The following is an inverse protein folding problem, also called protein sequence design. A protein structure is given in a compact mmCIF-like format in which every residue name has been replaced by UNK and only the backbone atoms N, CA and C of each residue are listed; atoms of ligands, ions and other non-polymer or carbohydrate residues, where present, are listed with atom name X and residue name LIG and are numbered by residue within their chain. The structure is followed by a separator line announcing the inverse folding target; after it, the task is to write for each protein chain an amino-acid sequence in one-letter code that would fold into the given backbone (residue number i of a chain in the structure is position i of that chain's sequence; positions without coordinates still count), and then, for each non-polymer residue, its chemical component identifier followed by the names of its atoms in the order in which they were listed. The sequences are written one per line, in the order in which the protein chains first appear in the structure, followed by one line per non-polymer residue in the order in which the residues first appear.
data_IF_355088177321
#
_entry.id   IF_355088177321
#
_cell.length_a   1.000
_cell.length_b   1.000
_cell.length_c   1.000
_cell.angle_alpha   90.00
_cell.angle_beta   90.00
_cell.angle_gamma   90.00
#
_symmetry.space_group_name_H-M   'P 1'
#
loop_
_entity.id
_entity.type
_entity.pdbx_description
1 polymer ?
#
# COMPACT_ATOMS: atom_id res chain seq x y z
N UNK A 1 -18.64 -3.14 -30.52
CA UNK A 1 -17.44 -3.62 -31.09
C UNK A 1 -16.49 -3.56 -29.87
N UNK A 2 -15.39 -4.66 -29.50
CA UNK A 2 -14.43 -4.24 -28.76
C UNK A 2 -13.52 -3.61 -29.23
N UNK A 3 -12.86 -2.91 -28.70
CA UNK A 3 -11.94 -1.64 -28.72
C UNK A 3 -10.58 -1.45 -28.21
N UNK A 4 -9.90 -0.61 -28.10
CA UNK A 4 -8.52 -0.33 -26.98
C UNK A 4 -9.35 0.50 -26.02
N UNK A 5 -9.97 1.42 -26.53
CA UNK A 5 -10.67 2.36 -25.66
C UNK A 5 -11.91 1.46 -24.88
N UNK A 6 -12.47 0.83 -25.37
CA UNK A 6 -13.38 -0.05 -24.30
C UNK A 6 -12.46 -0.91 -23.32
N UNK A 7 -11.58 -1.70 -23.69
CA UNK A 7 -10.49 -2.71 -23.34
C UNK A 7 -10.26 -2.05 -21.40
N UNK A 8 -9.73 -0.46 -22.16
CA UNK A 8 -9.53 0.77 -21.04
C UNK A 8 -10.44 0.86 -19.91
N UNK A 9 -11.54 1.28 -20.35
CA UNK A 9 -12.45 1.48 -19.86
C UNK A 9 -13.30 0.17 -19.04
N UNK A 10 -12.85 -0.79 -19.40
CA UNK A 10 -13.37 -2.47 -18.53
C UNK A 10 -12.12 -2.39 -17.20
N UNK A 11 -10.76 -2.25 -17.73
CA UNK A 11 -9.53 -2.19 -17.24
C UNK A 11 -9.87 -1.40 -15.82
N UNK A 12 -10.45 0.24 -15.88
CA UNK A 12 -10.80 0.71 -15.21
C UNK A 12 -11.67 0.30 -13.59
N UNK A 13 -12.69 -0.44 -14.40
CA UNK A 13 -13.82 -1.43 -13.18
C UNK A 13 -12.57 -2.25 -12.43
N UNK A 14 -12.21 -2.55 -13.49
CA UNK A 14 -11.00 -3.35 -12.00
C UNK A 14 -10.71 -2.67 -11.11
N UNK A 15 -9.97 -1.69 -11.55
CA UNK A 15 -8.96 -0.80 -10.86
C UNK A 15 -9.68 0.07 -9.55
N UNK A 16 -11.59 0.03 -10.15
CA UNK A 16 -12.41 0.31 -9.16
C UNK A 16 -12.50 -0.31 -8.09
N UNK A 17 -12.63 -1.82 -8.38
CA UNK A 17 -13.05 -3.32 -7.30
C UNK A 17 -11.91 -3.12 -6.55
N UNK A 18 -10.77 -3.21 -7.39
CA UNK A 18 -9.42 -3.55 -6.24
C UNK A 18 -9.21 -2.23 -5.46
N UNK A 19 -9.70 -1.33 -5.81
CA UNK A 19 -9.72 0.04 -4.46
C UNK A 19 -10.61 -0.34 -3.66
N UNK A 20 -11.96 -0.43 -3.46
CA UNK A 20 -12.84 -1.31 -2.66
C UNK A 20 -12.30 -2.39 -2.16
N UNK A 21 -11.33 -2.87 -2.24
CA UNK A 21 -11.01 -4.16 -1.57
C UNK A 21 -12.06 -5.62 -1.96
N UNK A 22 -11.92 -5.88 -3.32
CA UNK A 22 -12.51 -6.80 -3.72
C UNK A 22 -11.92 -7.21 -5.18
N UNK A 23 -10.69 -7.76 -4.73
CA UNK A 23 -9.51 -8.49 -5.85
C UNK A 23 -10.10 -9.53 -6.63
N UNK A 24 -10.78 -10.03 -5.88
CA UNK A 24 -11.76 -11.28 -6.93
C UNK A 24 -12.72 -10.87 -8.01
N UNK A 25 -13.60 -9.69 -7.56
CA UNK A 25 -14.64 -8.82 -8.45
C UNK A 25 -13.88 -8.50 -9.26
N UNK A 26 -12.56 -7.27 -9.08
CA UNK A 26 -11.81 -7.12 -9.84
C UNK A 26 -10.83 -8.03 -10.82
N UNK A 27 -10.62 -9.01 -10.89
CA UNK A 27 -9.99 -9.98 -11.77
C UNK A 27 -10.82 -10.30 -12.90
N UNK A 28 -12.69 -10.33 -12.77
CA UNK A 28 -13.12 -10.45 -14.30
C UNK A 28 -12.83 -9.15 -14.91
N UNK A 29 -13.15 -8.22 -14.75
CA UNK A 29 -12.98 -6.92 -16.26
C UNK A 29 -11.44 -6.98 -16.52
N UNK A 30 -10.18 -6.66 -15.56
CA UNK A 30 -8.98 -7.49 -15.87
C UNK A 30 -8.51 -8.76 -16.81
N UNK A 31 -9.13 -9.54 -16.41
CA UNK A 31 -9.10 -11.28 -17.83
C UNK A 31 -9.91 -10.21 -18.87
N UNK A 32 -10.91 -9.63 -18.37
CA UNK A 32 -11.58 -9.15 -20.00
C UNK A 32 -10.67 -8.10 -20.97
N UNK A 33 -10.39 -7.12 -20.10
CA UNK A 33 -9.28 -6.50 -21.14
C UNK A 33 -8.13 -6.98 -21.51
N UNK A 34 -7.41 -7.88 -20.68
CA UNK A 34 -5.77 -8.46 -21.06
C UNK A 34 -7.06 -9.31 -22.58
N UNK A 35 -7.81 -9.96 -22.60
CA UNK A 35 -8.76 -10.78 -23.48
C UNK A 35 -8.52 -10.21 -25.40
N UNK A 36 -8.98 -8.75 -24.75
CA UNK A 36 -9.64 -7.60 -25.62
C UNK A 36 -7.89 -7.12 -26.01
N UNK A 37 -7.00 -6.74 -25.72
CA UNK A 37 -5.69 -6.41 -25.40
C UNK A 37 -4.81 -7.20 -26.33
N UNK A 38 -4.93 -9.07 -26.01
CA UNK A 38 -4.45 -9.45 -26.58
C UNK A 38 -5.01 -9.84 -28.09
N UNK A 39 -6.29 -9.47 -28.51
CA UNK A 39 -7.01 -9.81 -29.86
C UNK A 39 -6.18 -8.43 -30.57
N UNK A 40 -5.76 -7.49 -30.21
CA UNK A 40 -6.12 -6.16 -30.96
C UNK A 40 -4.23 -6.00 -31.14
N UNK A 41 -3.17 -6.52 -30.54
CA UNK A 41 -2.08 -5.83 -30.12
C UNK A 41 -1.10 -6.87 -30.30
N UNK A 42 0.20 -6.36 -30.75
CA UNK A 42 0.96 -7.87 -30.47
C UNK A 42 1.37 -7.75 -28.95
N UNK A 43 2.14 -9.15 -28.85
CA UNK A 43 2.39 -9.82 -27.59
C UNK A 43 3.14 -9.00 -26.88
N UNK A 44 4.28 -8.21 -27.39
CA UNK A 44 4.88 -7.56 -26.89
C UNK A 44 4.54 -5.87 -26.45
N UNK A 45 3.42 -5.68 -26.61
CA UNK A 45 2.09 -4.27 -26.39
C UNK A 45 2.81 -4.00 -24.78
N UNK A 46 3.19 -2.78 -24.81
CA UNK A 46 2.93 -2.24 -23.15
C UNK A 46 1.77 -2.57 -22.52
N UNK A 47 0.30 -2.52 -23.22
CA UNK A 47 -0.70 -2.27 -22.74
C UNK A 47 -0.85 -3.86 -22.50
N UNK A 48 -0.42 -4.68 -23.20
CA UNK A 48 -0.36 -6.37 -22.56
C UNK A 48 0.09 -6.34 -21.06
N UNK A 49 1.32 -5.99 -21.35
CA UNK A 49 2.47 -5.62 -19.40
C UNK A 49 1.22 -4.96 -18.30
N UNK A 50 0.50 -4.15 -19.19
CA UNK A 50 -0.04 -3.20 -18.37
C UNK A 50 -0.95 -4.58 -17.61
N UNK A 51 -2.21 -4.95 -18.67
CA UNK A 51 -2.97 -6.06 -17.85
C UNK A 51 -2.14 -6.95 -16.85
N UNK A 52 -1.72 -7.82 -17.19
CA UNK A 52 -0.85 -8.80 -16.83
C UNK A 52 -0.15 -7.82 -15.16
N UNK A 53 0.29 -7.05 -14.74
CA UNK A 53 0.46 -5.97 -13.82
C UNK A 53 -0.75 -6.11 -12.91
N UNK A 54 -2.06 -5.31 -13.47
CA UNK A 54 -3.72 -5.35 -12.67
C UNK A 54 -3.51 -7.03 -12.14
N UNK A 55 -3.98 -7.96 -13.45
CA UNK A 55 -4.07 -9.22 -12.86
C UNK A 55 -3.28 -9.74 -11.66
N UNK A 56 -1.89 -9.76 -11.53
CA UNK A 56 -0.82 -10.12 -10.75
C UNK A 56 -1.21 -9.07 -9.27
N UNK A 57 -1.75 -7.75 -9.52
CA UNK A 57 -2.34 -7.10 -7.96
C UNK A 57 -3.30 -7.95 -7.68
N UNK A 58 -4.37 -8.04 -8.46
CA UNK A 58 -5.53 -8.81 -7.46
C UNK A 58 -4.99 -10.47 -7.35
N UNK A 59 -4.55 -10.67 -8.01
CA UNK A 59 -3.98 -12.20 -7.24
C UNK A 59 -3.00 -12.01 -5.98
N UNK A 60 -1.98 -10.91 -5.56
CA UNK A 60 -1.44 -10.77 -4.64
C UNK A 60 -2.52 -10.12 -3.61
N UNK A 61 -3.70 -9.71 -3.88
CA UNK A 61 -4.57 -9.44 -2.94
C UNK A 61 -5.66 -10.87 -2.49
N UNK A 62 -5.72 -11.44 -3.27
CA UNK A 62 -6.59 -12.44 -2.85
C UNK A 62 -5.83 -13.68 -2.28
N UNK A 63 -4.34 -13.53 -2.18
CA UNK A 63 -3.37 -14.39 -1.74
C UNK A 63 -2.76 -15.39 -2.27
N UNK A 64 -3.04 -15.35 -3.48
CA UNK A 64 -2.71 -16.21 -4.56
C UNK A 64 -1.10 -16.03 -5.30
N UNK A 65 -0.05 -16.30 -4.42
CA UNK A 65 0.86 -15.44 -4.68
C UNK A 65 1.88 -15.90 -5.46
N UNK A 66 1.93 -17.44 -5.89
CA UNK A 66 2.52 -18.69 -6.99
C UNK A 66 1.99 -17.72 -8.53
N UNK A 67 0.62 -17.56 -8.40
CA UNK A 67 0.23 -16.89 -9.45
C UNK A 67 0.39 -15.14 -10.35
N UNK A 68 0.25 -14.64 -8.71
CA UNK A 68 0.98 -13.02 -8.80
C UNK A 68 2.07 -13.26 -9.33
N UNK A 69 3.42 -13.39 -8.49
CA UNK A 69 5.02 -14.28 -8.85
C UNK A 69 4.77 -14.15 -10.71
N UNK A 70 3.98 -15.49 -11.64
CA UNK A 70 4.01 -15.60 -12.31
C UNK A 70 3.97 -14.40 -13.31
N UNK A 71 2.45 -14.20 -13.25
CA UNK A 71 2.30 -12.75 -13.93
C UNK A 71 2.89 -11.74 -14.10
N UNK A 72 3.37 -11.36 -12.73
CA UNK A 72 4.66 -10.41 -12.69
C UNK A 72 5.86 -10.30 -13.38
N UNK A 73 6.58 -11.31 -13.49
CA UNK A 73 7.39 -11.96 -14.46
C UNK A 73 7.03 -11.68 -15.68
N UNK A 74 5.57 -12.14 -16.04
CA UNK A 74 5.67 -11.98 -17.70
C UNK A 74 5.69 -11.08 -18.11
N UNK A 75 5.20 -10.01 -17.02
CA UNK A 75 4.79 -8.29 -17.47
C UNK A 75 6.23 -7.93 -17.69
N UNK A 76 6.84 -8.46 -16.45
CA UNK A 76 8.24 -7.79 -16.38
C UNK A 76 9.30 -7.50 -17.77
N UNK A 77 9.10 -9.55 -18.47
CA UNK A 77 10.05 -9.82 -19.31
C UNK A 77 9.39 -8.78 -20.85
N UNK A 78 8.07 -8.86 -20.92
CA UNK A 78 7.57 -7.37 -22.06
C UNK A 78 8.12 -5.99 -21.84
N UNK A 79 7.89 -5.70 -20.62
CA UNK A 79 8.62 -4.44 -20.81
C UNK A 79 9.84 -4.64 -20.46
N UNK A 80 10.91 -5.66 -20.37
CA UNK A 80 12.33 -5.06 -20.54
C UNK A 80 12.49 -5.42 -21.80
N UNK A 81 11.77 -6.32 -22.84
CA UNK A 81 12.06 -6.59 -24.26
C UNK A 81 11.58 -4.85 -24.94
N UNK A 82 10.84 -4.01 -24.82
CA UNK A 82 10.58 -2.84 -25.35
C UNK A 82 11.04 -1.72 -24.79
N UNK A 83 11.89 -1.61 -23.64
CA UNK A 83 12.56 -0.43 -23.04
C UNK A 83 11.40 0.56 -22.25
N UNK A 84 10.46 0.05 -21.55
CA UNK A 84 9.76 0.76 -21.16
C UNK A 84 10.14 1.39 -20.09
N UNK A 85 9.67 2.82 -19.80
CA UNK A 85 9.36 3.67 -18.63
C UNK A 85 8.71 3.02 -17.56
N UNK A 86 7.77 2.57 -17.64
CA UNK A 86 7.12 1.95 -16.80
C UNK A 86 7.66 0.74 -15.66
N UNK A 87 9.03 0.02 -16.26
CA UNK A 87 9.45 -0.81 -15.41
C UNK A 87 9.96 -0.41 -13.89
N UNK A 88 9.70 0.59 -13.54
CA UNK A 88 10.29 0.34 -12.18
C UNK A 88 9.04 0.27 -10.95
N UNK A 89 7.28 0.63 -11.61
CA UNK A 89 6.63 -0.02 -11.21
C UNK A 89 6.56 -1.47 -11.19
N UNK A 90 6.67 -2.12 -12.31
CA UNK A 90 7.07 -3.30 -12.07
C UNK A 90 7.74 -4.14 -10.98
N UNK A 91 9.22 -3.44 -10.80
CA UNK A 91 10.11 -3.67 -10.30
C UNK A 91 9.27 -3.67 -8.54
N UNK A 92 9.04 -2.19 -8.34
CA UNK A 92 8.04 -1.86 -6.90
C UNK A 92 6.71 -3.51 -6.14
N UNK A 93 6.14 -3.52 -7.36
CA UNK A 93 5.03 -4.52 -7.38
C UNK A 93 5.31 -5.80 -6.72
N UNK A 94 6.61 -6.13 -7.33
CA UNK A 94 6.89 -7.43 -7.50
C UNK A 94 8.32 -7.63 -6.32
N UNK A 95 8.66 -6.49 -6.39
CA UNK A 95 9.29 -6.33 -4.29
C UNK A 95 8.32 -6.66 -3.57
N UNK A 96 6.95 -5.88 -3.65
CA UNK A 96 5.94 -6.08 -2.71
C UNK A 96 5.28 -7.85 -2.21
N UNK A 97 5.41 -8.11 -3.47
CA UNK A 97 4.85 -9.43 -3.33
C UNK A 97 5.67 -10.36 -2.96
N UNK A 98 7.22 -10.25 -3.35
CA UNK A 98 8.10 -10.79 -2.48
C UNK A 98 7.54 -10.81 -0.87
N UNK A 99 8.04 -9.38 -0.85
CA UNK A 99 7.48 -9.54 0.85
C UNK A 99 6.23 -10.07 1.51
N UNK A 100 5.80 -9.68 0.82
CA UNK A 100 3.60 -11.07 1.51
C UNK A 100 4.18 -12.61 0.99
N UNK A 101 5.03 -12.99 0.36
CA UNK A 101 6.00 -14.16 0.01
C UNK A 101 6.71 -14.24 1.41
N UNK A 102 6.56 -13.54 2.12
CA UNK A 102 8.07 -13.87 3.46
C UNK A 102 9.71 -13.81 2.79
N UNK A 103 9.54 -13.46 1.71
CA UNK A 103 11.00 -13.15 0.94
C UNK A 103 12.10 -12.12 0.94
N UNK A 104 11.96 -11.03 2.30
CA UNK A 104 12.42 -9.94 2.13
C UNK A 104 13.70 -9.74 1.61
N UNK A 105 15.11 -10.59 1.31
CA UNK A 105 15.86 -10.19 0.60
C UNK A 105 16.24 -10.12 -0.91
N UNK A 106 15.02 -11.07 -1.34
CA UNK A 106 14.29 -11.42 -2.53
C UNK A 106 14.00 -9.82 -3.43
N UNK A 107 13.11 -9.56 -2.59
CA UNK A 107 12.36 -7.57 -2.21
C UNK A 107 13.17 -7.17 -2.52
N UNK A 108 14.27 -6.95 -1.73
CA UNK A 108 15.31 -6.08 -1.45
C UNK A 108 15.61 -5.48 -2.92
N UNK A 109 16.44 -7.05 -3.05
CA UNK A 109 16.84 -6.89 -4.53
C UNK A 109 16.24 -6.75 -5.73
N UNK A 110 14.90 -7.33 -5.64
CA UNK A 110 14.17 -6.47 -6.64
C UNK A 110 14.09 -4.71 -6.73
N UNK A 111 13.69 -4.39 -5.46
CA UNK A 111 13.58 -3.13 -5.36
C UNK A 111 14.89 -2.18 -5.94
N UNK A 112 15.82 -2.61 -5.58
CA UNK A 112 17.03 -2.59 -6.05
C UNK A 112 17.31 -2.01 -7.63
N UNK A 113 16.17 -2.76 -8.56
CA UNK A 113 16.23 -3.14 -9.86
C UNK A 113 15.93 -2.00 -10.39
N UNK A 114 14.89 -0.97 -9.62
CA UNK A 114 13.95 0.25 -10.09
C UNK A 114 15.07 1.26 -10.37
N UNK A 115 14.76 2.29 -11.49
CA UNK A 115 15.89 3.23 -11.74
C UNK A 115 15.35 4.00 -11.16
N UNK A 116 14.19 4.35 -10.00
CA UNK A 116 14.11 5.48 -9.52
C UNK A 116 15.03 5.38 -8.46
N UNK A 117 15.70 4.55 -7.73
CA UNK A 117 16.35 4.04 -6.64
C UNK A 117 18.08 3.75 -7.05
N UNK A 118 17.82 4.05 -8.61
CA UNK A 118 19.65 4.47 -8.87
C UNK A 118 20.04 6.06 -8.11
N UNK A 119 21.26 5.86 -7.66
CA UNK A 119 21.57 6.88 -7.04
C UNK A 119 21.05 7.48 -5.66
N UNK A 120 19.95 6.43 -5.13
CA UNK A 120 19.33 7.32 -4.58
C UNK A 120 19.70 7.11 -3.01
N UNK A 121 19.99 8.70 -2.20
CA UNK A 121 20.81 9.09 -1.18
C UNK A 121 19.72 9.92 -0.94
N UNK A 122 19.82 10.02 0.59
CA UNK A 122 18.93 11.27 1.22
C UNK A 122 19.14 12.76 0.68
N UNK A 123 20.46 13.23 -0.31
CA UNK A 123 20.48 14.16 -0.95
C UNK A 123 19.46 14.42 -2.40
N UNK A 124 19.93 12.99 -2.93
CA UNK A 124 19.13 12.51 -4.37
C UNK A 124 17.53 12.78 -4.21
N UNK A 125 17.09 12.29 -2.70
CA UNK A 125 15.54 12.46 -2.09
C UNK A 125 15.17 14.18 -2.71
N UNK A 126 15.69 14.71 -1.25
CA UNK A 126 15.17 16.30 -0.83
C UNK A 126 15.09 16.73 -2.24
N UNK A 127 15.96 17.07 -2.91
CA UNK A 127 16.15 17.63 -4.49
C UNK A 127 15.18 17.25 -5.66
N UNK A 128 14.66 15.81 -5.92
CA UNK A 128 14.25 15.91 -6.59
C UNK A 128 12.58 15.80 -6.56
N UNK A 129 11.61 16.59 -5.25
CA UNK A 129 10.67 16.44 -5.12
C UNK A 129 9.66 15.33 -5.14
N UNK A 130 10.01 14.43 -5.88
CA UNK A 130 9.08 13.34 -6.74
C UNK A 130 8.22 11.96 -5.71
N UNK A 131 6.83 12.23 -5.87
CA UNK A 131 6.24 11.34 -4.80
C UNK A 131 6.65 10.01 -4.95
N UNK A 132 7.36 9.18 -6.03
CA UNK A 132 7.23 8.42 -6.03
C UNK A 132 8.47 7.64 -5.06
N UNK A 133 9.45 8.23 -4.66
CA UNK A 133 10.37 8.26 -4.11
C UNK A 133 9.79 7.98 -2.71
N UNK A 134 8.58 8.31 -2.13
CA UNK A 134 8.07 8.04 -0.72
C UNK A 134 7.65 6.85 -0.90
N UNK A 135 7.42 5.97 -2.18
CA UNK A 135 6.36 5.07 -2.07
C UNK A 135 8.04 3.57 -1.82
N UNK A 136 8.79 3.71 -2.79
CA UNK A 136 9.44 3.32 -2.87
C UNK A 136 10.36 3.19 -1.03
N UNK A 137 10.91 4.22 -0.52
CA UNK A 137 10.86 4.21 0.31
C UNK A 137 10.74 3.57 1.63
N UNK A 138 8.75 3.86 1.78
CA UNK A 138 7.90 2.96 2.83
C UNK A 138 8.24 1.32 2.30
N UNK A 139 7.86 1.48 1.08
CA UNK A 139 8.20 -0.55 0.68
C UNK A 139 9.93 -1.14 1.58
N UNK A 140 10.63 0.24 1.35
CA UNK A 140 12.21 -0.58 1.69
C UNK A 140 11.92 -0.96 3.44
N UNK A 141 11.68 0.18 4.32
CA UNK A 141 11.09 0.23 5.33
C UNK A 141 10.50 -0.75 5.73
N UNK A 142 8.91 -1.40 4.74
CA UNK A 142 9.21 -2.75 5.33
C UNK A 142 9.66 -3.57 5.19
N UNK A 143 10.38 -3.55 4.11
CA UNK A 143 11.18 -4.60 4.14
C UNK A 143 12.23 -4.91 5.46
N UNK A 144 12.64 -3.60 5.46
CA UNK A 144 13.72 -3.99 6.86
C UNK A 144 13.54 -4.54 8.24
N UNK A 145 12.04 -4.41 8.23
CA UNK A 145 11.24 -4.59 9.60
C UNK A 145 11.48 -6.21 9.04
N UNK A 146 10.88 -6.60 8.01
CA UNK A 146 11.09 -7.71 8.04
C UNK A 146 12.10 -8.59 8.21
N UNK A 147 13.21 -8.01 7.63
CA UNK A 147 14.78 -8.27 7.83
C UNK A 147 15.06 -8.17 9.47
N UNK A 148 14.53 -7.30 10.43
CA UNK A 148 14.61 -7.34 11.70
C UNK A 148 15.34 -5.82 11.86
N UNK A 149 15.39 -5.05 11.24
CA UNK A 149 16.79 -3.97 10.74
C UNK A 149 15.83 -2.59 11.24
N UNK A 150 14.98 -2.77 12.43
CA UNK A 150 14.21 -2.16 12.83
C UNK A 150 14.66 -0.51 12.93
N UNK A 151 15.75 -0.01 13.39
CA UNK A 151 16.37 0.94 13.09
C UNK A 151 16.12 1.77 11.58
N UNK A 152 16.74 1.13 11.01
CA UNK A 152 16.62 1.48 9.48
C UNK A 152 15.35 1.83 9.27
N UNK A 153 14.25 1.05 9.03
CA UNK A 153 13.11 0.81 8.64
C UNK A 153 12.54 2.25 9.38
N UNK A 154 12.58 3.10 10.68
CA UNK A 154 11.71 3.75 11.52
C UNK A 154 12.90 4.96 10.75
N UNK A 155 13.82 5.37 10.38
CA UNK A 155 14.39 6.09 9.71
C UNK A 155 14.16 6.59 8.48
N UNK A 156 13.72 5.44 7.75
CA UNK A 156 13.02 5.25 6.55
C UNK A 156 11.52 6.29 6.17
N UNK A 157 10.72 5.40 7.12
CA UNK A 157 9.79 5.74 7.15
C UNK A 157 9.27 7.27 7.86
N UNK A 158 10.30 7.62 8.64
CA UNK A 158 10.47 8.96 9.22
C UNK A 158 10.97 9.79 7.96
N UNK A 159 11.74 9.39 7.18
CA UNK A 159 11.63 10.43 5.98
C UNK A 159 10.89 10.62 5.05
N UNK A 160 10.08 9.74 5.26
CA UNK A 160 8.97 9.66 4.00
C UNK A 160 7.84 10.37 3.99
N UNK A 161 7.53 10.13 5.64
CA UNK A 161 6.79 10.76 6.27
C UNK A 161 6.97 12.39 6.40
N UNK A 162 8.14 12.99 6.30
CA UNK A 162 8.62 14.45 6.15
C UNK A 162 8.42 15.23 5.08
N UNK A 163 9.06 13.79 3.97
CA UNK A 163 8.49 14.17 2.30
C UNK A 163 7.10 14.70 2.34
N UNK A 164 6.23 13.90 2.51
CA UNK A 164 4.81 13.39 2.30
C UNK A 164 4.22 15.25 2.81
N UNK A 165 4.46 14.84 4.16
CA UNK A 165 3.81 16.36 4.64
C UNK A 165 4.48 17.70 4.31
N UNK A 166 6.09 17.38 3.76
CA UNK A 166 6.33 18.91 3.27
C UNK A 166 5.54 18.96 1.74
N UNK A 167 5.34 17.97 1.21
CA UNK A 167 5.15 18.23 -0.02
C UNK A 167 2.96 18.10 -0.58
N UNK A 168 2.39 17.64 0.30
CA UNK A 168 1.06 17.16 0.27
C UNK A 168 0.31 18.06 1.22
N UNK A 169 1.00 18.42 2.88
CA UNK A 169 0.70 18.76 3.67
C UNK A 169 -0.23 17.38 4.78
N UNK A 170 -1.55 17.98 4.42
CA UNK A 170 -2.47 17.66 5.61
C UNK A 170 -3.31 16.40 4.69
N UNK A 171 -3.58 15.52 4.62
CA UNK A 171 -4.22 14.61 3.51
C UNK A 171 -3.73 13.44 3.78
N UNK A 172 -4.70 12.21 3.28
CA UNK A 172 -4.76 10.84 3.62
C UNK A 172 -3.38 10.07 3.68
N UNK A 173 -2.77 10.53 2.43
CA UNK A 173 -1.30 9.50 2.09
C UNK A 173 -0.63 9.72 3.33
N UNK A 174 -0.28 11.41 3.97
CA UNK A 174 0.24 11.89 5.54
C UNK A 174 -0.61 11.18 6.59
N UNK A 175 -1.77 10.70 6.69
CA UNK A 175 -1.95 9.79 7.58
C UNK A 175 -1.61 8.31 7.34
N UNK A 176 -1.16 7.71 6.60
CA UNK A 176 -0.96 6.76 5.82
C UNK A 176 0.81 6.60 6.56
N UNK A 177 1.49 7.67 6.31
CA UNK A 177 2.78 7.27 6.38
C UNK A 177 3.27 7.82 8.35
N UNK A 178 2.04 8.67 8.73
CA UNK A 178 1.77 9.37 10.74
C UNK A 178 1.46 7.88 11.02
N UNK A 179 0.78 6.96 10.32
CA UNK A 179 0.42 5.26 11.08
C UNK A 179 1.97 4.23 11.04
N UNK A 180 2.25 4.50 9.85
CA UNK A 180 3.60 3.54 9.67
C UNK A 180 4.88 4.12 10.50
N UNK A 181 4.93 5.10 10.86
CA UNK A 181 6.13 6.03 11.81
C UNK A 181 5.46 5.29 13.53
N UNK A 182 4.13 5.33 13.47
CA UNK A 182 3.78 5.46 15.05
C UNK A 182 3.88 3.49 14.96
N UNK A 183 3.44 2.78 14.29
CA UNK A 183 3.64 1.50 14.13
C UNK A 183 5.38 1.39 14.67
N UNK A 184 6.42 1.43 13.70
CA UNK A 184 7.53 1.70 13.95
C UNK A 184 7.35 1.99 15.40
N UNK A 185 7.59 3.42 15.90
CA UNK A 185 7.78 3.65 17.26
C UNK A 185 7.56 2.71 18.24
N UNK A 186 6.07 2.35 17.99
CA UNK A 186 5.70 1.23 19.13
C UNK A 186 6.29 0.56 19.29
N UNK A 187 6.83 -0.49 18.13
CA UNK A 187 7.56 -1.99 17.80
C UNK A 187 8.85 -1.19 18.79
N UNK A 188 9.48 0.28 18.15
CA UNK A 188 10.95 0.28 18.82
C UNK A 188 10.44 0.91 20.52
N UNK A 189 9.69 0.51 21.13
CA UNK A 189 9.37 0.99 22.65
C UNK A 189 8.79 2.41 22.97
N UNK A 190 8.85 3.23 21.69
CA UNK A 190 8.71 4.36 22.15
C UNK A 190 6.86 4.81 22.03
N UNK A 191 6.15 4.64 23.05
CA UNK A 191 4.83 4.37 23.21
C UNK A 191 4.06 6.09 22.94
N UNK A 192 5.03 6.54 23.56
CA UNK A 192 4.51 8.24 23.91
C UNK A 192 4.45 8.95 22.70
N UNK A 193 6.01 8.78 21.71
CA UNK A 193 5.78 9.56 20.18
C UNK A 193 4.82 8.64 19.86
N UNK A 194 4.96 7.54 19.50
CA UNK A 194 3.56 6.95 18.98
C UNK A 194 2.05 7.35 18.87
N UNK A 195 1.71 7.43 20.20
CA UNK A 195 0.55 7.90 20.83
C UNK A 195 0.52 9.76 19.79
N UNK A 196 1.48 10.45 20.62
CA UNK A 196 1.43 11.57 19.21
C UNK A 196 0.73 11.70 17.96
N UNK A 197 1.88 11.05 17.45
CA UNK A 197 1.61 10.65 15.78
C UNK A 197 0.16 10.35 15.49
N UNK A 198 -0.20 9.46 16.37
CA UNK A 198 -1.83 9.02 15.82
C UNK A 198 -2.70 9.91 16.51
N UNK A 199 -2.13 10.57 17.36
CA UNK A 199 -3.10 11.84 17.86
C UNK A 199 -3.43 12.89 16.42
N UNK A 200 -2.15 13.15 15.91
CA UNK A 200 -2.31 14.21 14.76
C UNK A 200 -2.77 13.32 13.51
N UNK A 201 -2.65 11.81 13.38
CA UNK A 201 -3.28 11.26 12.27
C UNK A 201 -4.66 11.59 12.41
N UNK A 202 -5.67 11.24 13.53
CA UNK A 202 -6.65 11.61 14.25
C UNK A 202 -7.35 13.29 14.00
N UNK A 203 -6.37 14.12 14.00
CA UNK A 203 -7.01 15.22 13.62
C UNK A 203 -6.95 15.55 12.04
N UNK A 204 -5.89 14.72 11.65
CA UNK A 204 -5.88 15.15 10.04
C UNK A 204 -7.36 14.15 9.66
N UNK A 205 -7.51 13.26 9.29
CA UNK A 205 -8.74 12.24 9.12
C UNK A 205 -10.03 12.48 9.61
N UNK A 206 -10.25 13.01 10.38
CA UNK A 206 -11.29 13.87 10.92
C UNK A 206 -11.76 14.66 10.42
N UNK A 207 -11.25 15.59 9.75
CA UNK A 207 -11.58 16.60 9.00
C UNK A 207 -11.61 16.25 7.25
N UNK A 208 -11.68 15.05 6.85
CA UNK A 208 -11.49 14.65 5.39
C UNK A 208 -12.69 13.59 5.62
N UNK A 209 -13.59 13.72 5.17
CA UNK A 209 -14.80 12.88 4.78
C UNK A 209 -14.50 11.67 4.90
N UNK A 210 -13.11 11.30 3.61
CA UNK A 210 -13.16 10.24 3.28
C UNK A 210 -12.06 9.42 3.84
N UNK A 211 -12.05 10.06 5.12
CA UNK A 211 -10.77 9.52 6.21
C UNK A 211 -11.50 8.37 7.21
N UNK A 212 -12.49 8.52 7.16
CA UNK A 212 -13.25 7.16 8.42
C UNK A 212 -11.99 6.16 8.76
N UNK A 213 -11.93 5.36 7.63
CA UNK A 213 -10.86 4.32 7.35
C UNK A 213 -9.56 4.67 8.21
N UNK A 214 -8.45 5.71 7.69
CA UNK A 214 -7.74 5.51 8.59
C UNK A 214 -7.59 6.28 9.72
N UNK A 215 -8.94 6.76 10.12
CA UNK A 215 -9.11 7.35 11.78
C UNK A 215 -9.49 6.22 12.57
N UNK A 216 -10.61 4.93 11.94
CA UNK A 216 -10.93 3.98 12.52
C UNK A 216 -9.60 2.95 13.00
N UNK A 217 -8.71 2.84 11.97
CA UNK A 217 -7.45 2.33 11.94
C UNK A 217 -6.55 2.83 13.58
N UNK A 218 -6.52 4.46 13.05
CA UNK A 218 -5.81 4.82 14.17
C UNK A 218 -6.35 4.68 15.56
N UNK A 219 -7.62 4.83 15.93
CA UNK A 219 -8.35 4.73 16.87
C UNK A 219 -8.26 3.40 17.29
N UNK A 220 -7.96 2.18 16.86
CA UNK A 220 -7.57 0.91 17.07
C UNK A 220 -5.68 0.77 17.98
N UNK A 221 -5.29 1.39 17.22
CA UNK A 221 -3.71 1.29 17.40
C UNK A 221 -3.74 2.02 19.10
N UNK A 222 -4.27 3.22 18.90
CA UNK A 222 -4.44 3.81 20.07
C UNK A 222 -4.89 3.36 21.28
N UNK A 223 -5.97 2.70 21.13
CA UNK A 223 -6.56 1.65 22.14
C UNK A 223 -5.64 0.52 22.40
N UNK A 224 -4.78 0.31 21.75
CA UNK A 224 -3.66 -0.76 22.41
C UNK A 224 -3.30 -0.27 22.44
N UNK A 225 -2.36 0.79 22.74
CA UNK A 225 -1.28 1.63 23.19
C UNK A 225 -1.66 2.02 24.27
N UNK A 226 -2.76 2.51 25.01
CA UNK A 226 -3.14 2.87 26.12
C UNK A 226 -3.76 1.50 26.85
N UNK A 227 -4.16 0.76 26.32
CA UNK A 227 -3.86 -0.54 27.01
C UNK A 227 -3.18 -1.32 27.97
N UNK A 228 -1.63 -0.87 26.86
CA UNK A 228 -0.43 -1.38 27.52
C UNK A 228 -0.07 -0.18 28.30
N UNK A 229 -0.15 0.79 28.51
CA UNK A 229 0.18 1.87 29.52
C UNK A 229 -0.66 1.68 31.01
N UNK A 230 -1.66 0.87 30.66
CA UNK A 230 -2.57 0.63 32.09
C UNK A 230 -3.40 1.80 31.89
N UNK A 231 -3.70 2.38 30.84
CA UNK A 231 -5.02 3.47 30.47
C UNK A 231 -6.26 2.86 30.40
N UNK A 232 -6.75 2.21 30.87
CA UNK A 232 -7.82 1.43 30.71
C UNK A 232 -9.22 2.54 29.95
N UNK A 233 -9.59 3.29 30.43
CA UNK A 233 -10.52 4.50 29.96
C UNK A 233 -10.61 4.36 28.75
N UNK A 234 -9.02 5.37 28.71
CA UNK A 234 -9.08 5.76 27.48
C UNK A 234 -8.99 4.97 26.16
N UNK A 235 -8.29 3.64 26.70
CA UNK A 235 -8.15 2.56 25.87
C UNK A 235 -9.78 2.22 25.52
N UNK A 236 -10.64 2.15 26.51
CA UNK A 236 -11.91 1.67 26.00
C UNK A 236 -12.38 2.54 24.83
N UNK A 237 -12.72 3.85 25.57
CA UNK A 237 -12.91 4.93 24.57
C UNK A 237 -12.86 4.96 23.03
N UNK A 238 -10.80 4.52 22.80
CA UNK A 238 -10.61 4.68 21.45
C UNK A 238 -11.16 2.92 20.95
N UNK A 239 -11.42 2.44 21.84
CA UNK A 239 -11.80 0.98 20.94
C UNK A 239 -13.41 0.87 20.56
N UNK A 240 -13.98 1.86 21.47
CA UNK A 240 -15.66 1.95 20.89
C UNK A 240 -15.72 2.84 19.65
N UNK A 241 -14.47 3.78 19.47
CA UNK A 241 -14.68 4.82 18.93
C UNK A 241 -13.69 3.88 17.21
N UNK A 242 -13.02 3.24 17.03
CA UNK A 242 -12.70 2.01 16.22
C UNK A 242 -13.49 1.29 15.74
N UNK A 243 -14.24 0.69 17.04
CA UNK A 243 -15.49 -0.28 16.10
C UNK A 243 -16.88 0.37 15.25
N UNK A 244 -17.29 1.68 15.93
CA UNK A 244 -18.09 2.30 15.84
C UNK A 244 -18.24 2.81 13.74
N UNK A 245 -16.69 2.93 13.57
CA UNK A 245 -16.32 3.85 12.34
C UNK A 245 -16.57 2.24 11.41
N UNK A 246 -15.70 1.00 11.90
CA UNK A 246 -15.72 -0.21 11.00
C UNK A 246 -17.55 -0.77 11.22
N UNK A 247 -18.08 -0.63 12.03
CA UNK A 247 -19.50 -1.10 11.52
C UNK A 247 -19.45 -0.12 10.79
N UNK A 248 -19.99 1.27 10.25
CA UNK A 248 -20.34 2.31 9.49
C UNK A 248 -19.59 1.91 8.07
N UNK A 249 -18.48 1.36 8.04
CA UNK A 249 -17.81 1.56 6.87
C UNK A 249 -17.95 -0.24 6.16
N UNK A 250 -18.29 -1.07 6.92
CA UNK A 250 -18.63 -2.91 6.19
C UNK A 250 -19.65 -3.12 7.64
N UNK A 251 -20.65 -2.46 7.43
CA UNK A 251 -21.77 -3.32 8.39
C UNK A 251 -21.77 -4.77 8.17
N UNK A 252 -21.04 -5.24 7.25
CA UNK A 252 -21.35 -6.77 7.04
C UNK A 252 -19.90 -7.48 7.99
N UNK A 253 -18.81 -6.94 8.56
CA UNK A 253 -18.08 -7.18 9.49
C UNK A 253 -18.36 -7.18 10.95
N UNK A 254 -19.52 -7.00 11.27
CA UNK A 254 -20.16 -6.82 12.69
C UNK A 254 -19.30 -8.07 13.09
N UNK A 255 -18.73 -8.14 14.72
CA UNK A 255 -18.32 -8.93 15.65
C UNK A 255 -17.05 -9.58 14.92
N UNK A 256 -16.41 -9.05 13.72
CA UNK A 256 -14.99 -9.34 13.12
C UNK A 256 -14.26 -9.24 14.86
N UNK A 257 -12.62 -9.97 14.44
CA UNK A 257 -12.03 -9.83 16.08
C UNK A 257 -11.12 -8.39 16.19
N UNK A 258 -11.08 -7.61 16.65
CA UNK A 258 -10.63 -6.23 17.26
C UNK A 258 -8.70 -6.76 17.07
N UNK A 259 -8.20 -6.89 16.05
CA UNK A 259 -7.28 -7.16 15.46
C UNK A 259 -6.90 -6.12 14.41
N UNK A 260 -5.16 -5.64 13.78
CA UNK A 260 -4.86 -4.54 13.14
C UNK A 260 -5.34 -5.10 11.65
N UNK A 261 -5.53 -6.45 11.47
CA UNK A 261 -5.53 -6.65 9.83
C UNK A 261 -7.14 -6.33 9.64
N UNK A 262 -7.69 -6.58 10.25
CA UNK A 262 -9.61 -5.80 10.19
C UNK A 262 -9.34 -4.45 10.16
N UNK A 263 -8.94 -3.55 11.01
CA UNK A 263 -8.89 -2.09 10.23
C UNK A 263 -7.64 -1.66 9.27
N UNK A 264 -7.12 -2.64 8.96
CA UNK A 264 -5.86 -1.91 7.65
C UNK A 264 -6.84 -2.23 6.59
N UNK A 265 -8.02 -3.18 6.20
CA UNK A 265 -8.91 -3.33 5.25
C UNK A 265 -10.00 -2.36 5.36
N UNK A 266 -9.87 -1.47 5.92
CA UNK A 266 -10.87 -0.31 5.90
C UNK A 266 -10.38 0.84 5.46
N UNK A 267 -9.04 0.90 4.90
CA UNK A 267 -8.25 2.29 4.43
C UNK A 267 -8.12 1.49 3.37
N UNK A 268 -9.37 1.92 2.03
CA UNK A 268 -9.07 1.62 0.18
C UNK A 268 -7.90 2.04 -0.05
N UNK A 269 -7.56 1.23 -0.96
CA UNK A 269 -6.23 0.65 -0.76
C UNK A 269 -5.35 1.97 -1.38
N UNK A 270 -4.09 1.87 -0.78
CA UNK A 270 -2.90 2.27 -1.12
C UNK A 270 -2.15 2.00 -2.28
N UNK A 271 -2.13 1.80 -3.11
CA UNK A 271 -1.83 0.66 -4.67
C UNK A 271 -0.88 2.12 -5.21
N UNK A 272 0.15 2.36 -4.42
CA UNK A 272 1.87 2.67 -4.78
C UNK A 272 2.10 4.46 -4.99
#
# INVERSE_FOLDING_TARGET
MYTLSYASAVDLLGLLDLDMNNPDKALIPFEEAFAIRKRLLKPTDGMIASSLNNIALAYTEMGELDKAHATHEEAISIRLGTNSDRIGNSYSNMSSLLLRMNKPDEAENMLKRCPSLKDFTDETFIKTGNPRFSGDMVLLSRIRVKQGRLDEALRLASKALAFRKKLLGNRLKTCDSLYDVASLLHMHGNSASAIELLSQLTNIAGSIPEGKGQLARAYYKLAVLQHERGRHEESHTCKEMAESLRAELKPDAEGATFIEEEFVKLCVWMLW
#
